data_IF_614324400810
#
_entry.id   IF_614324400810
#
_cell.length_a   1.000
_cell.length_b   1.000
_cell.length_c   1.000
_cell.angle_alpha   90.00
_cell.angle_beta   90.00
_cell.angle_gamma   90.00
#
_symmetry.space_group_name_H-M   'P 1'
#
loop_
_entity.id
_entity.type
_entity.pdbx_description
1 polymer ?
#
# COMPACT_ATOMS: atom_id res chain seq x y z
N UNK A 1 18.33 -3.79 19.68
CA UNK A 1 17.39 -2.53 19.64
C UNK A 1 16.27 -3.08 19.83
N UNK A 2 15.05 -2.40 21.11
CA UNK A 2 13.62 -2.61 20.80
C UNK A 2 13.17 -1.86 20.01
N UNK A 3 12.62 -2.04 19.16
CA UNK A 3 12.21 -0.90 18.03
C UNK A 3 11.10 0.04 19.27
N UNK A 4 11.28 1.46 19.31
CA UNK A 4 9.99 1.93 20.23
C UNK A 4 9.10 2.63 19.82
N UNK A 5 7.81 2.22 20.26
CA UNK A 5 6.65 2.34 20.13
C UNK A 5 6.36 4.02 19.71
N UNK A 6 5.98 4.93 19.16
CA UNK A 6 5.49 5.52 18.97
C UNK A 6 4.32 5.95 19.82
N UNK A 7 4.81 7.21 20.29
CA UNK A 7 3.25 7.81 21.36
C UNK A 7 1.89 8.52 20.38
N UNK A 8 0.90 8.63 21.14
CA UNK A 8 -0.62 8.91 20.31
C UNK A 8 -0.11 10.10 19.59
N UNK A 9 0.49 11.45 19.86
CA UNK A 9 0.70 12.50 19.78
C UNK A 9 2.47 12.26 18.24
N UNK A 10 2.85 11.50 18.50
CA UNK A 10 4.07 10.85 17.17
C UNK A 10 3.41 9.87 16.47
N UNK A 11 2.50 9.25 16.51
CA UNK A 11 1.35 8.20 15.29
C UNK A 11 1.12 10.03 14.28
N UNK A 12 0.31 10.58 14.90
CA UNK A 12 -0.51 11.68 14.14
C UNK A 12 0.70 12.56 13.39
N UNK A 13 1.89 12.67 13.78
CA UNK A 13 3.00 13.83 13.18
C UNK A 13 3.43 13.13 12.16
N UNK A 14 3.84 11.37 12.15
CA UNK A 14 4.30 11.15 11.38
C UNK A 14 3.34 10.07 10.36
N UNK A 15 1.57 9.87 10.54
CA UNK A 15 0.73 9.92 9.53
C UNK A 15 1.04 11.40 8.71
N UNK A 16 0.75 12.14 9.33
CA UNK A 16 0.85 13.65 8.02
C UNK A 16 1.84 13.40 7.12
N UNK A 17 3.04 13.17 8.07
CA UNK A 17 4.38 13.05 6.62
C UNK A 17 3.97 12.30 5.54
N UNK A 18 3.76 10.26 6.00
CA UNK A 18 3.26 9.96 4.94
C UNK A 18 2.25 10.10 4.40
N UNK A 19 1.12 10.62 4.70
CA UNK A 19 -0.05 10.68 3.71
C UNK A 19 0.38 12.12 2.98
N UNK A 20 1.18 13.11 3.26
CA UNK A 20 1.90 14.38 2.54
C UNK A 20 2.59 13.57 1.22
N UNK A 21 3.66 12.79 1.22
CA UNK A 21 4.05 12.26 0.60
C UNK A 21 3.44 11.53 -0.47
N UNK A 22 2.86 10.64 -0.15
CA UNK A 22 1.65 9.82 -1.09
C UNK A 22 0.83 10.84 -1.87
N UNK A 23 0.74 11.71 -1.01
CA UNK A 23 -0.44 13.33 -1.99
C UNK A 23 0.30 13.28 -3.39
N UNK A 24 1.57 14.17 -2.48
CA UNK A 24 2.61 14.53 -3.51
C UNK A 24 3.34 13.21 -4.86
N UNK A 25 3.43 12.91 -4.34
CA UNK A 25 3.33 11.80 -5.25
C UNK A 25 2.70 11.12 -6.22
N UNK A 26 1.46 10.51 -5.61
CA UNK A 26 0.04 11.03 -6.55
C UNK A 26 0.01 11.96 -7.87
N UNK A 27 -0.13 12.78 -7.35
CA UNK A 27 -0.14 14.31 -7.75
C UNK A 27 0.90 14.60 -8.93
N UNK A 28 2.02 14.29 -8.72
CA UNK A 28 2.91 13.84 -9.64
C UNK A 28 2.85 12.96 -10.34
N UNK A 29 2.15 12.01 -10.36
CA UNK A 29 1.84 10.85 -11.27
C UNK A 29 0.55 11.11 -11.95
N UNK A 30 -0.20 12.52 -12.03
CA UNK A 30 -1.21 12.38 -12.64
C UNK A 30 -2.86 12.08 -11.89
N UNK A 31 -2.38 11.38 -10.11
CA UNK A 31 -3.65 11.03 -9.85
C UNK A 31 -3.84 11.93 -9.03
N UNK A 32 -5.44 12.28 -8.61
CA UNK A 32 -6.14 13.05 -7.35
C UNK A 32 -6.00 12.33 -6.20
N UNK A 33 -5.53 12.63 -4.99
CA UNK A 33 -5.72 12.14 -3.92
C UNK A 33 -5.82 13.16 -3.07
N UNK A 34 -6.62 13.03 -1.83
CA UNK A 34 -6.10 13.97 -0.43
C UNK A 34 -6.16 13.15 0.84
N UNK A 35 -5.32 13.57 1.65
CA UNK A 35 -5.19 12.68 3.31
C UNK A 35 -6.25 12.07 3.46
N UNK A 36 -7.37 12.82 3.52
CA UNK A 36 -8.68 12.14 4.12
C UNK A 36 -9.20 10.69 2.91
N UNK A 37 -9.20 11.08 1.77
CA UNK A 37 -9.15 10.00 0.97
C UNK A 37 -8.50 8.64 1.01
N UNK A 38 -7.07 9.05 0.99
CA UNK A 38 -6.16 7.95 1.33
C UNK A 38 -5.95 7.57 2.57
N UNK A 39 -6.56 8.25 3.91
CA UNK A 39 -7.04 7.68 5.00
C UNK A 39 -8.17 6.73 4.65
N UNK A 40 -9.16 7.38 4.41
CA UNK A 40 -10.33 5.84 4.20
C UNK A 40 -10.16 4.94 3.38
N UNK A 41 -9.36 4.90 2.51
CA UNK A 41 -9.00 3.69 1.90
C UNK A 41 -8.14 2.85 2.37
N UNK A 42 -7.21 2.99 3.52
CA UNK A 42 -6.31 2.66 4.51
C UNK A 42 -6.66 1.50 5.02
N UNK A 43 -8.15 1.28 5.04
CA UNK A 43 -8.10 -0.35 5.64
C UNK A 43 -9.85 0.21 6.57
N UNK A 44 -10.66 -1.09 7.05
CA UNK A 44 -11.69 -0.95 7.36
C UNK A 44 -11.91 -0.25 9.02
N UNK A 45 -10.79 0.31 9.99
CA UNK A 45 -11.02 0.48 10.88
C UNK A 45 -10.04 1.82 10.94
N UNK A 46 -10.47 2.77 11.75
CA UNK A 46 -9.93 3.95 12.50
C UNK A 46 -8.66 4.16 12.99
N UNK A 47 -7.81 2.76 13.56
CA UNK A 47 -6.73 2.18 14.03
C UNK A 47 -5.83 2.32 12.91
N UNK A 48 -6.29 1.57 11.83
CA UNK A 48 -5.54 1.02 10.84
C UNK A 48 -4.46 2.34 10.04
N UNK A 49 -4.42 3.04 9.64
CA UNK A 49 -3.63 4.22 9.21
C UNK A 49 -2.49 4.48 10.38
N UNK A 50 -2.75 3.96 11.56
CA UNK A 50 -1.45 4.32 12.46
C UNK A 50 -0.69 3.24 12.89
N UNK A 51 -1.56 1.85 12.96
CA UNK A 51 -0.51 0.82 12.66
C UNK A 51 0.21 0.53 11.84
N UNK A 52 -0.34 0.93 10.33
CA UNK A 52 0.84 0.97 9.43
C UNK A 52 1.58 2.04 9.49
N UNK A 53 1.78 3.55 10.01
CA UNK A 53 2.84 4.36 10.19
C UNK A 53 3.50 3.61 10.84
N UNK A 54 2.70 3.17 12.31
CA UNK A 54 3.64 2.71 13.51
C UNK A 54 4.63 1.22 12.71
N UNK A 55 4.17 0.39 12.13
CA UNK A 55 4.53 -0.91 11.19
C UNK A 55 6.40 0.07 10.24
N UNK A 56 5.67 0.81 9.04
CA UNK A 56 6.84 1.88 8.85
C UNK A 56 7.80 2.29 9.65
N UNK A 57 7.67 2.71 11.07
CA UNK A 57 8.80 3.01 11.56
C UNK A 57 9.24 1.64 11.86
N UNK A 58 8.66 1.20 12.88
CA UNK A 58 9.71 0.00 13.36
C UNK A 58 10.65 -0.45 12.16
N UNK A 59 10.06 -0.61 11.10
CA UNK A 59 10.85 -1.01 9.87
C UNK A 59 12.09 0.03 9.52
N UNK A 60 11.99 1.37 9.57
CA UNK A 60 13.14 1.69 9.33
C UNK A 60 13.06 2.29 8.00
N UNK A 61 11.40 2.78 7.78
CA UNK A 61 10.72 3.70 6.05
C UNK A 61 10.38 4.63 6.67
N UNK A 62 9.77 5.16 7.99
CA UNK A 62 9.85 6.68 8.68
C UNK A 62 10.85 6.83 10.07
N UNK A 63 11.41 7.45 9.93
CA UNK A 63 12.20 7.86 11.21
C UNK A 63 12.22 9.21 11.55
N UNK A 64 12.51 9.37 12.76
CA UNK A 64 12.73 10.38 13.52
C UNK A 64 13.88 11.73 13.38
N UNK A 65 13.95 12.52 13.20
CA UNK A 65 15.06 13.84 13.24
C UNK A 65 14.99 14.57 13.21
N UNK A 66 15.77 15.63 14.27
CA UNK A 66 15.51 16.89 14.84
C UNK A 66 14.12 17.10 15.44
N UNK A 67 13.46 16.36 16.36
CA UNK A 67 12.01 16.60 16.63
C UNK A 67 11.00 16.21 15.80
N UNK A 68 11.58 16.09 14.01
CA UNK A 68 10.53 15.68 13.46
C UNK A 68 10.54 14.39 12.85
N UNK A 69 9.56 14.07 11.85
CA UNK A 69 9.29 13.20 11.10
C UNK A 69 9.56 12.92 9.40
N UNK A 70 10.00 11.86 9.17
CA UNK A 70 10.35 11.89 7.69
C UNK A 70 10.81 10.59 7.37
N UNK A 71 10.43 10.34 5.91
CA UNK A 71 10.41 9.21 5.39
C UNK A 71 12.08 9.26 4.97
N UNK A 72 12.67 7.90 4.93
CA UNK A 72 13.71 7.09 4.17
C UNK A 72 13.77 7.37 3.07
N UNK A 73 14.82 7.06 2.34
CA UNK A 73 14.84 6.03 0.75
C UNK A 73 14.11 5.28 0.62
N UNK A 74 14.21 3.84 1.87
CA UNK A 74 12.94 3.11 1.49
C UNK A 74 11.28 3.18 1.93
N UNK A 75 11.05 4.14 2.51
CA UNK A 75 9.95 4.72 2.72
C UNK A 75 9.25 5.60 1.60
N UNK A 76 10.05 6.54 0.53
CA UNK A 76 9.98 7.25 -0.48
C UNK A 76 9.44 6.11 -1.49
N UNK A 77 10.60 5.15 -1.71
CA UNK A 77 10.63 4.24 -2.40
C UNK A 77 9.40 3.22 -2.18
N UNK A 78 8.61 2.76 -1.40
CA UNK A 78 7.39 1.98 -0.69
C UNK A 78 6.24 2.58 -1.24
N UNK A 79 6.44 4.61 -0.95
CA UNK A 79 5.34 5.58 -1.67
C UNK A 79 5.57 5.42 -2.88
N UNK A 80 6.08 5.48 -3.51
CA UNK A 80 6.42 5.19 -5.38
C UNK A 80 5.48 4.26 -5.83
N UNK A 81 6.32 2.94 -5.28
CA UNK A 81 5.50 1.47 -5.66
C UNK A 81 3.94 1.63 -5.30
N UNK A 82 3.60 1.96 -4.48
CA UNK A 82 2.10 2.20 -4.10
C UNK A 82 1.60 3.19 -4.82
N UNK A 83 2.01 4.65 -5.38
CA UNK A 83 1.38 4.82 -6.41
C UNK A 83 1.52 4.55 -8.00
N UNK A 84 2.25 3.67 -8.00
CA UNK A 84 2.41 3.43 -9.10
C UNK A 84 1.45 2.13 -9.90
N UNK A 85 1.08 1.20 -8.46
CA UNK A 85 0.63 0.11 -8.26
C UNK A 85 -1.28 0.95 -8.55
N UNK A 86 -1.81 1.79 -7.66
CA UNK A 86 -2.57 2.28 -7.97
C UNK A 86 -2.88 3.05 -9.21
N UNK A 87 -2.14 3.67 -10.27
CA UNK A 87 -2.10 3.73 -10.96
C UNK A 87 -2.02 3.03 -12.44
N UNK A 88 -1.31 2.19 -12.19
CA UNK A 88 -1.88 0.83 -13.16
C UNK A 88 -3.61 -0.16 -13.08
N UNK A 89 -3.58 0.30 -11.93
CA UNK A 89 -5.07 -0.74 -11.65
C UNK A 89 -6.09 0.66 -11.34
N UNK A 90 -6.01 1.48 -11.63
CA UNK A 90 -7.51 2.62 -11.28
C UNK A 90 -8.43 2.52 -12.91
N UNK A 91 -8.12 2.30 -13.81
CA UNK A 91 -8.80 1.90 -14.54
C UNK A 91 -9.65 0.53 -15.06
N UNK A 92 -8.92 -0.23 -14.24
CA UNK A 92 -9.92 -1.37 -13.82
C UNK A 92 -10.18 -2.03 -12.38
N UNK A 93 -10.01 -1.34 -11.87
CA UNK A 93 -10.48 -1.57 -10.47
C UNK A 93 -12.41 -1.33 -10.08
N UNK A 94 -12.88 -0.96 -10.82
CA UNK A 94 -13.97 -0.02 -10.65
C UNK A 94 -14.40 0.64 -9.48
N UNK A 95 -13.52 1.72 -9.41
CA UNK A 95 -13.90 2.35 -8.07
C UNK A 95 -14.45 3.44 -8.27
N UNK A 96 -14.82 4.22 -7.78
CA UNK A 96 -16.16 5.59 -8.34
C UNK A 96 -14.78 6.69 -8.21
N UNK A 97 -15.24 7.38 -9.46
CA UNK A 97 -14.51 8.45 -10.42
C UNK A 97 -14.75 9.77 -9.06
N UNK A 98 -14.96 9.91 -7.85
CA UNK A 98 -14.97 10.46 -7.29
C UNK A 98 -13.97 10.05 -6.27
N UNK A 99 -13.24 9.43 -6.14
CA UNK A 99 -12.16 8.74 -5.59
C UNK A 99 -10.94 9.29 -5.42
N UNK A 100 -11.08 10.30 -4.37
CA UNK A 100 -10.27 11.27 -3.66
C UNK A 100 -9.08 10.87 -2.89
N UNK A 101 -8.75 9.43 -3.51
CA UNK A 101 -7.25 9.03 -2.72
C UNK A 101 -6.83 7.86 -2.28
N UNK A 102 -8.64 7.54 -2.34
CA UNK A 102 -9.11 5.56 -1.45
C UNK A 102 -8.19 4.16 -2.32
N UNK A 103 -8.52 4.36 -3.53
CA UNK A 103 -7.77 3.34 -4.39
C UNK A 103 -6.21 3.23 -3.25
N UNK A 104 -5.67 4.63 -3.83
CA UNK A 104 -4.33 4.67 -3.35
C UNK A 104 -3.91 3.90 -2.02
N UNK A 105 -5.48 4.72 -0.97
CA UNK A 105 -5.12 3.79 0.38
C UNK A 105 -5.22 2.61 0.68
N UNK A 106 -6.03 2.04 -0.33
CA UNK A 106 -6.19 0.55 -0.27
C UNK A 106 -5.24 -0.33 -0.73
N UNK A 107 -4.09 0.22 -2.16
CA UNK A 107 -3.31 -0.43 -2.21
C UNK A 107 -2.07 -0.45 -1.25
N UNK A 108 -2.05 0.69 -0.36
CA UNK A 108 -1.06 0.66 1.07
C UNK A 108 -1.56 -0.28 2.23
N UNK A 109 -2.50 0.00 1.92
CA UNK A 109 -3.02 -1.45 3.03
C UNK A 109 -2.74 -2.95 3.01
N UNK A 110 -2.75 -3.38 1.49
CA UNK A 110 -2.88 -4.33 0.60
C UNK A 110 -1.50 -4.54 0.83
N UNK A 111 -0.40 -3.62 0.80
CA UNK A 111 0.88 -4.23 0.75
C UNK A 111 1.39 -4.22 2.08
N UNK A 112 1.15 -3.99 3.06
CA UNK A 112 1.36 -3.55 4.49
C UNK A 112 1.56 -5.32 4.73
N UNK A 113 2.26 -5.26 5.74
CA UNK A 113 3.01 -6.74 6.46
C UNK A 113 1.87 -6.74 7.53
N UNK A 114 1.04 -7.41 6.94
CA UNK A 114 0.08 -7.52 8.57
C UNK A 114 0.42 -8.90 9.43
N UNK A 115 1.14 -10.14 8.34
CA UNK A 115 1.60 -11.16 9.26
C UNK A 115 2.82 -10.56 10.08
N UNK A 116 3.31 -9.24 10.63
CA UNK A 116 4.66 -9.44 11.08
C UNK A 116 5.73 -10.43 10.50
N UNK A 117 5.88 -10.53 9.02
CA UNK A 117 6.75 -11.77 8.68
C UNK A 117 8.36 -11.08 8.33
N UNK A 118 7.66 -9.84 8.06
CA UNK A 118 8.65 -9.07 6.87
C UNK A 118 9.50 -7.41 7.93
N UNK A 119 10.80 -8.34 8.61
CA UNK A 119 11.15 -7.32 10.20
C UNK A 119 11.87 -6.22 9.33
N UNK A 120 12.57 -5.88 8.06
CA UNK A 120 13.22 -4.67 7.48
C UNK A 120 12.61 -4.41 6.28
N UNK A 121 13.06 -3.17 6.34
CA UNK A 121 12.30 -2.22 5.05
C UNK A 121 12.95 -2.85 3.87
N UNK A 122 14.01 -3.42 3.73
CA UNK A 122 14.65 -4.39 2.53
C UNK A 122 13.67 -5.39 2.63
N UNK A 123 13.01 -6.29 3.10
CA UNK A 123 12.46 -7.42 2.78
C UNK A 123 10.93 -7.21 2.76
N UNK A 124 10.50 -5.52 2.97
CA UNK A 124 9.30 -5.61 2.92
C UNK A 124 9.25 -4.72 1.63
N UNK A 125 9.99 -3.57 0.95
CA UNK A 125 10.13 -3.06 0.00
C UNK A 125 10.44 -4.74 -1.45
N UNK A 126 11.02 -5.38 -0.84
CA UNK A 126 10.89 -6.42 -2.19
C UNK A 126 9.99 -7.31 -2.24
N UNK A 127 9.38 -7.27 -0.88
CA UNK A 127 7.75 -7.84 -1.23
C UNK A 127 7.34 -6.93 -2.39
N UNK A 128 6.75 -5.86 -1.92
CA UNK A 128 5.75 -4.82 -2.57
C UNK A 128 6.46 -4.41 -4.26
N UNK A 129 7.68 -4.55 -4.59
CA UNK A 129 8.11 -4.76 -6.25
C UNK A 129 8.07 -6.32 -6.44
N UNK A 130 7.87 -7.32 -5.90
CA UNK A 130 7.32 -8.33 -6.40
C UNK A 130 5.47 -8.55 -6.63
N UNK A 131 5.15 -7.89 -5.99
CA UNK A 131 3.20 -7.79 -6.03
C UNK A 131 3.11 -6.57 -7.36
N UNK A 132 3.92 -5.53 -7.20
CA UNK A 132 4.14 -4.82 -8.55
C UNK A 132 4.64 -5.54 -9.83
N UNK A 133 5.60 -6.31 -9.84
CA UNK A 133 6.32 -7.12 -10.85
C UNK A 133 5.16 -7.99 -11.49
N UNK A 134 4.46 -8.54 -10.45
CA UNK A 134 3.49 -9.84 -11.18
C UNK A 134 2.04 -9.05 -11.36
N UNK A 135 1.47 -7.91 -10.95
CA UNK A 135 1.02 -7.27 -11.49
C UNK A 135 1.04 -6.74 -12.73
N UNK A 136 2.25 -6.29 -13.33
CA UNK A 136 2.56 -6.03 -14.37
C UNK A 136 2.25 -6.87 -15.73
N UNK A 137 3.32 -8.44 -15.31
CA UNK A 137 3.22 -9.57 -16.10
C UNK A 137 1.22 -9.56 -16.28
N UNK A 138 0.69 -9.66 -15.46
CA UNK A 138 -0.46 -9.72 -15.34
C UNK A 138 -1.28 -8.91 -16.39
N UNK A 139 -0.99 -7.93 -16.65
CA UNK A 139 -1.40 -6.94 -17.43
C UNK A 139 -1.52 -7.38 -19.01
N UNK A 140 -0.92 -8.58 -19.61
CA UNK A 140 -0.60 -9.58 -20.86
C UNK A 140 -1.81 -10.34 -20.62
N UNK A 141 -2.43 -10.40 -19.62
CA UNK A 141 -3.56 -11.31 -19.64
C UNK A 141 -4.70 -10.29 -18.98
N UNK A 142 -5.98 -9.77 -20.17
CA UNK A 142 -6.19 -8.26 -19.33
C UNK A 142 -7.72 -9.00 -18.35
N UNK A 143 -8.08 -10.17 -18.44
CA UNK A 143 -9.17 -10.34 -17.81
C UNK A 143 -8.74 -10.54 -16.37
N UNK A 144 -8.03 -11.35 -16.35
CA UNK A 144 -7.12 -11.88 -15.04
C UNK A 144 -6.82 -10.27 -14.34
N UNK A 145 -5.87 -9.52 -14.63
CA UNK A 145 -5.46 -8.46 -14.70
C UNK A 145 -6.84 -7.40 -14.02
N UNK A 146 -8.04 -7.25 -14.92
CA UNK A 146 -8.89 -7.14 -14.35
C UNK A 146 -9.47 -7.36 -12.86
N UNK A 147 -9.58 -8.43 -12.67
CA UNK A 147 -10.13 -9.82 -11.75
C UNK A 147 -8.83 -9.07 -10.56
N UNK A 148 -7.64 -8.82 -10.73
CA UNK A 148 -6.83 -8.42 -9.56
C UNK A 148 -7.27 -7.48 -9.10
N UNK A 149 -7.26 -6.10 -10.23
CA UNK A 149 -7.61 -4.62 -9.98
C UNK A 149 -8.69 -4.55 -9.36
N UNK A 150 -9.65 -4.99 -9.98
CA UNK A 150 -11.08 -4.93 -8.82
C UNK A 150 -10.73 -6.11 -7.24
N UNK A 151 -10.30 -7.02 -7.15
CA UNK A 151 -10.08 -7.58 -5.80
C UNK A 151 -8.78 -7.44 -5.00
N UNK A 152 -8.01 -6.68 -4.98
CA UNK A 152 -6.75 -6.23 -4.76
C UNK A 152 -6.97 -5.20 -3.75
N UNK A 153 -8.07 -3.49 -3.86
CA UNK A 153 -8.05 -2.94 -3.06
C UNK A 153 -9.70 -3.22 -1.92
N UNK A 154 -10.39 -4.50 -2.37
CA UNK A 154 -11.31 -5.09 -1.77
C UNK A 154 -11.35 -6.40 -0.63
N UNK A 155 -9.96 -6.68 -0.79
CA UNK A 155 -9.80 -7.92 0.19
C UNK A 155 -9.41 -7.29 1.83
N UNK A 156 -9.55 -8.42 2.86
CA UNK A 156 -8.93 -8.30 3.72
C UNK A 156 -7.90 -8.99 4.17
N UNK A 157 -6.38 -8.50 4.04
CA UNK A 157 -4.92 -8.83 4.13
C UNK A 157 -4.33 -9.31 5.79
N UNK A 158 -5.22 -9.11 6.85
CA UNK A 158 -5.06 -9.02 8.07
C UNK A 158 -4.90 -10.57 8.53
N UNK A 159 -5.21 -11.70 7.75
CA UNK A 159 -5.28 -13.09 8.18
C UNK A 159 -4.49 -13.96 7.46
N UNK A 160 -3.51 -13.62 7.01
CA UNK A 160 -2.20 -14.30 6.53
C UNK A 160 -2.40 -14.04 5.25
N UNK A 161 -3.57 -13.56 4.33
CA UNK A 161 -3.64 -13.84 2.78
C UNK A 161 -2.58 -12.57 2.30
N UNK A 162 -2.15 -12.66 1.08
CA UNK A 162 -1.74 -11.51 0.52
C UNK A 162 -1.68 -11.52 -0.87
N UNK A 163 -1.88 -9.55 -1.35
CA UNK A 163 -1.91 -10.10 -2.38
C UNK A 163 -0.94 -10.62 -3.70
N UNK A 164 0.02 -11.10 -3.43
CA UNK A 164 0.83 -12.30 -4.25
C UNK A 164 0.05 -13.51 -3.94
N UNK A 165 -0.85 -14.57 -2.98
CA UNK A 165 -1.35 -15.29 -3.21
C UNK A 165 -2.96 -15.06 -3.24
N UNK A 166 -3.19 -13.31 -3.56
CA UNK A 166 -4.61 -13.29 -4.46
C UNK A 166 -4.21 -13.83 -6.44
N UNK A 167 -3.19 -12.92 -6.56
CA UNK A 167 -2.67 -12.85 -7.79
C UNK A 167 -2.41 -14.41 -8.19
N UNK A 168 -2.09 -15.30 -7.56
CA UNK A 168 -1.84 -16.77 -7.65
C UNK A 168 -3.22 -17.49 -8.06
N UNK A 169 -4.13 -17.42 -7.00
CA UNK A 169 -5.24 -17.87 -6.80
C UNK A 169 -6.50 -17.21 -8.52
N UNK A 170 -5.67 -16.25 -8.82
CA UNK A 170 -6.56 -15.66 -9.93
C UNK A 170 -6.08 -16.65 -11.33
N UNK A 171 -4.71 -16.57 -11.13
CA UNK A 171 -4.15 -17.40 -12.35
C UNK A 171 -4.75 -18.60 -11.99
N UNK A 172 -4.73 -19.36 -11.31
CA UNK A 172 -5.23 -20.95 -10.92
C UNK A 172 -6.64 -21.14 -11.16
N UNK A 173 -7.73 -20.32 -10.95
CA UNK A 173 -8.63 -20.35 -11.64
C UNK A 173 -9.68 -20.18 -12.79
N UNK A 174 -8.61 -19.07 -13.71
CA UNK A 174 -8.82 -19.50 -15.04
C UNK A 174 -7.72 -19.84 -15.82
N UNK A 175 -6.83 -20.21 -15.43
CA UNK A 175 -6.03 -20.76 -16.24
C UNK A 175 -6.37 -22.08 -16.64
N UNK A 176 -7.03 -22.60 -15.44
CA UNK A 176 -7.74 -24.36 -15.66
C UNK A 176 -8.91 -23.88 -16.80
N UNK A 177 -9.34 -22.71 -17.20
CA UNK A 177 -10.52 -22.67 -18.27
C UNK A 177 -10.21 -22.26 -19.31
N UNK A 178 -8.66 -22.16 -20.09
CA UNK A 178 -7.85 -22.37 -20.87
C UNK A 178 -7.47 -23.56 -21.67
#
# INVERSE_FOLDING_TARGET
MTPGYLEAGELRGALTVFLSELVETASKAGLRATPGGVVSGMGFDYAVPYLIVQGLYARGMLRRRNGFFELTESGREFVRISVEIAAMTIGASEFPEADSGRLLGAVVYALFDWSNTRRTASEHLEYAKRVRDELVKLREEPELFKLAAVLLPRMYYENGYTPLKLIESIRRVLGNKA
#
